data_IF_200842862533
#
_entry.id   IF_200842862533
#
_cell.length_a   1.000
_cell.length_b   1.000
_cell.length_c   1.000
_cell.angle_alpha   90.00
_cell.angle_beta   90.00
_cell.angle_gamma   90.00
#
_symmetry.space_group_name_H-M   'P 1'
#
loop_
_entity.id
_entity.type
_entity.pdbx_description
1 polymer ?
#
# COMPACT_ATOMS: atom_id res chain seq x y z
N UNK A 1 8.26 31.99 20.26
CA UNK A 1 8.04 30.04 20.38
C UNK A 1 6.62 29.62 20.10
N UNK A 2 6.38 29.48 18.57
CA UNK A 2 5.63 29.74 18.18
C UNK A 2 5.52 28.56 16.74
N UNK A 3 7.46 28.94 16.41
CA UNK A 3 7.89 27.90 14.89
C UNK A 3 7.95 26.40 15.61
N UNK A 4 8.45 26.20 17.01
CA UNK A 4 8.91 24.88 16.98
C UNK A 4 7.74 23.50 17.00
N UNK A 5 6.77 24.44 17.47
CA UNK A 5 5.63 23.86 17.49
C UNK A 5 4.69 22.81 16.05
N UNK A 6 5.18 24.01 15.37
CA UNK A 6 4.50 23.65 13.61
C UNK A 6 5.39 22.92 13.21
N UNK A 7 6.61 22.60 13.16
CA UNK A 7 7.81 21.73 12.46
C UNK A 7 7.44 20.36 13.26
N UNK A 8 6.89 20.31 14.14
CA UNK A 8 6.94 19.27 15.15
C UNK A 8 5.80 18.61 14.97
N UNK A 9 4.52 19.04 14.79
CA UNK A 9 3.08 18.30 13.98
C UNK A 9 3.50 18.36 12.83
N UNK A 10 4.03 18.81 11.71
CA UNK A 10 4.37 19.09 10.55
C UNK A 10 4.77 17.30 10.29
N UNK A 11 5.77 17.34 10.57
CA UNK A 11 6.87 15.79 10.64
C UNK A 11 5.97 14.43 11.57
N UNK A 12 5.01 14.86 12.46
CA UNK A 12 4.12 13.74 12.62
C UNK A 12 2.93 13.34 12.15
N UNK A 13 2.83 14.32 11.51
CA UNK A 13 1.98 13.90 10.38
C UNK A 13 2.13 12.87 9.00
N UNK A 14 3.76 13.31 8.43
CA UNK A 14 4.55 12.59 7.21
C UNK A 14 4.84 10.79 7.80
N UNK A 15 4.96 11.02 9.24
CA UNK A 15 5.35 9.84 10.09
C UNK A 15 3.89 8.61 9.86
N UNK A 16 2.82 9.40 10.38
CA UNK A 16 1.30 8.26 10.61
C UNK A 16 0.61 8.37 9.30
N UNK A 17 1.41 9.20 7.83
CA UNK A 17 1.35 8.44 6.36
C UNK A 17 1.48 7.26 5.92
N UNK A 18 2.99 7.73 6.06
CA UNK A 18 4.11 6.53 5.83
C UNK A 18 3.87 4.93 6.76
N UNK A 19 3.52 5.35 8.27
CA UNK A 19 2.94 3.97 8.60
C UNK A 19 1.67 3.55 8.35
N UNK A 20 0.74 4.34 7.92
CA UNK A 20 -0.35 3.76 7.43
C UNK A 20 -0.41 3.25 6.28
N UNK A 21 0.61 3.49 5.11
CA UNK A 21 0.75 2.87 4.20
C UNK A 21 1.51 1.55 4.32
N UNK A 22 2.63 1.67 5.19
CA UNK A 22 3.46 0.55 5.46
C UNK A 22 2.20 -1.00 6.16
N UNK A 23 0.93 0.03 7.62
CA UNK A 23 -0.35 -1.15 7.46
C UNK A 23 -0.56 -1.80 6.49
N UNK A 24 -1.27 -0.84 5.35
CA UNK A 24 -1.37 -1.28 3.81
C UNK A 24 -0.93 -2.31 3.70
N UNK A 25 0.48 -1.96 3.09
CA UNK A 25 1.40 -2.82 2.22
C UNK A 25 1.33 -4.34 2.79
N UNK A 26 1.42 -4.44 4.48
CA UNK A 26 1.30 -5.49 4.92
C UNK A 26 -0.02 -6.49 4.65
N UNK A 27 -0.71 -5.68 5.12
CA UNK A 27 -2.17 -6.53 5.23
C UNK A 27 -2.37 -6.89 3.60
N UNK A 28 -1.88 -6.20 2.50
CA UNK A 28 -2.10 -6.78 0.86
C UNK A 28 -1.11 -7.54 0.89
N UNK A 29 0.32 -7.58 1.59
CA UNK A 29 1.09 -9.02 1.56
C UNK A 29 0.57 -9.64 2.15
N UNK A 30 0.15 -10.14 3.10
CA UNK A 30 -0.22 -11.30 4.09
C UNK A 30 -1.53 -11.92 3.08
N UNK A 31 -2.54 -11.33 2.96
CA UNK A 31 -3.61 -11.74 1.93
C UNK A 31 -3.51 -12.19 0.77
N UNK A 32 -2.16 -11.35 0.01
CA UNK A 32 -1.47 -12.18 -1.22
C UNK A 32 -0.64 -13.68 -0.80
N UNK A 33 -0.15 -13.48 0.23
CA UNK A 33 0.76 -14.38 0.69
C UNK A 33 -0.46 -16.11 0.88
N UNK A 34 -1.62 -15.48 1.37
CA UNK A 34 -2.97 -16.35 1.92
C UNK A 34 -3.09 -16.87 1.09
N UNK A 35 -3.47 -16.29 -0.43
CA UNK A 35 -4.13 -16.79 -1.90
C UNK A 35 -3.50 -17.41 -2.52
N UNK A 36 -2.07 -17.15 -2.21
CA UNK A 36 -1.09 -17.32 -3.26
C UNK A 36 -1.04 -19.21 -3.25
N UNK A 37 -1.03 -19.26 -1.62
CA UNK A 37 -0.63 -20.71 -1.00
C UNK A 37 -1.66 -21.43 -0.79
N UNK A 38 -3.02 -20.76 -0.66
CA UNK A 38 -4.03 -21.88 -1.22
C UNK A 38 -4.38 -22.01 -2.27
N UNK A 39 -3.44 -21.84 -3.22
CA UNK A 39 -3.83 -22.22 -5.14
C UNK A 39 -4.81 -21.32 -5.66
N UNK A 40 -5.00 -21.55 -6.90
CA UNK A 40 -5.42 -20.72 -8.02
C UNK A 40 -7.02 -21.81 -7.35
N UNK A 41 -8.42 -21.02 -7.62
CA UNK A 41 -9.00 -20.01 -8.02
C UNK A 41 -9.32 -19.09 -6.85
N UNK A 42 -8.49 -19.52 -5.90
CA UNK A 42 -8.43 -18.56 -4.08
C UNK A 42 -8.45 -17.29 -4.57
N UNK A 43 -9.42 -16.38 -3.93
CA UNK A 43 -9.72 -14.91 -4.21
C UNK A 43 -10.04 -14.69 -2.78
N UNK A 44 -10.10 -13.45 -1.87
CA UNK A 44 -10.36 -12.66 -1.10
C UNK A 44 -10.71 -11.27 -1.54
N UNK A 45 -11.55 -10.35 -1.11
CA UNK A 45 -11.18 -8.81 -0.96
C UNK A 45 -11.15 -8.27 0.65
N UNK A 46 -10.25 -7.32 0.40
CA UNK A 46 -10.19 -6.74 1.49
C UNK A 46 -10.26 -4.80 1.62
N UNK A 47 -10.85 -4.35 2.45
CA UNK A 47 -11.08 -3.03 2.43
C UNK A 47 -10.11 -2.92 3.14
N UNK A 48 -9.89 -1.50 2.68
CA UNK A 48 -8.51 -0.43 2.97
C UNK A 48 -8.88 0.82 2.94
N UNK A 49 -7.94 1.63 3.92
CA UNK A 49 -8.33 3.39 3.36
C UNK A 49 -6.87 4.08 2.98
N UNK A 50 -6.96 4.20 1.67
CA UNK A 50 -5.74 5.29 1.02
C UNK A 50 -5.62 6.73 1.80
N UNK A 51 -4.32 6.89 2.14
CA UNK A 51 -4.64 8.16 2.75
C UNK A 51 -4.10 9.06 1.76
N UNK A 52 -4.48 10.30 2.20
CA UNK A 52 -4.23 11.71 1.08
C UNK A 52 -2.86 11.58 0.35
N UNK A 53 -2.56 12.52 -0.38
CA UNK A 53 -1.02 12.67 -0.99
C UNK A 53 -0.77 11.47 -1.41
N UNK A 54 -1.24 10.26 -2.15
CA UNK A 54 -0.36 9.18 -2.82
C UNK A 54 -1.00 9.86 -4.22
N UNK A 55 0.51 9.70 -4.96
CA UNK A 55 0.48 10.15 -6.04
C UNK A 55 0.68 8.95 -7.18
N UNK A 56 1.14 7.61 -7.01
CA UNK A 56 1.24 6.45 -7.66
C UNK A 56 1.49 5.36 -7.35
N UNK A 57 0.84 4.07 -6.99
CA UNK A 57 0.96 2.63 -6.58
C UNK A 57 1.50 1.89 -7.76
N UNK A 58 2.68 1.08 -7.31
CA UNK A 58 2.93 0.10 -8.40
C UNK A 58 2.98 -1.16 -7.73
N UNK A 59 2.48 -1.89 -8.15
CA UNK A 59 1.90 -3.02 -7.96
C UNK A 59 3.56 -3.99 -8.71
N UNK A 60 3.92 -4.53 -8.13
CA UNK A 60 4.60 -5.85 -9.84
C UNK A 60 6.23 -6.33 -8.79
N UNK A 61 6.82 -7.08 -9.14
CA UNK A 61 8.21 -7.49 -8.77
C UNK A 61 8.43 -8.02 -7.42
N UNK A 62 7.72 -8.47 -6.64
CA UNK A 62 7.30 -8.61 -5.33
C UNK A 62 7.21 -7.38 -4.52
N UNK A 63 6.61 -6.63 -4.93
CA UNK A 63 6.91 -4.78 -4.04
C UNK A 63 5.83 -4.32 -4.44
N UNK A 64 5.11 -3.81 -3.52
CA UNK A 64 4.60 -2.81 -3.57
C UNK A 64 4.70 -1.14 -3.28
N UNK A 65 5.06 -0.26 -4.14
CA UNK A 65 5.66 1.07 -4.35
C UNK A 65 4.43 2.26 -3.82
N UNK A 66 4.53 3.20 -2.70
CA UNK A 66 3.66 3.85 -2.68
C UNK A 66 4.59 4.87 -3.01
N UNK A 67 4.16 5.92 -4.10
CA UNK A 67 4.85 7.43 -4.48
C UNK A 67 4.16 8.53 -3.12
N UNK A 68 4.59 8.96 -2.55
CA UNK A 68 3.73 10.28 -1.60
C UNK A 68 4.21 11.28 -1.78
N UNK A 69 3.45 12.58 -2.03
CA UNK A 69 3.68 13.60 -1.86
C UNK A 69 3.78 14.48 -0.22
N UNK A 70 5.21 14.41 0.21
CA UNK A 70 5.43 15.29 1.86
C UNK A 70 5.80 16.34 1.72
N UNK A 71 5.62 17.24 2.62
CA UNK A 71 5.78 18.63 2.80
C UNK A 71 7.22 18.75 2.29
N UNK A 72 8.54 18.00 2.53
CA UNK A 72 9.49 18.32 2.66
C UNK A 72 10.19 17.56 0.76
N UNK A 73 8.75 16.89 0.02
CA UNK A 73 9.15 16.44 -1.55
C UNK A 73 8.67 15.35 -1.76
N UNK A 74 9.56 14.30 -2.47
CA UNK A 74 8.74 12.87 -2.82
C UNK A 74 9.25 12.11 -2.19
N UNK A 75 7.99 11.34 -1.22
CA UNK A 75 8.53 10.50 -0.45
C UNK A 75 8.20 8.63 -0.97
N UNK A 76 8.82 7.99 -0.66
CA UNK A 76 8.44 6.56 -1.41
C UNK A 76 8.72 4.75 -0.23
N UNK A 77 7.19 4.82 -0.18
CA UNK A 77 7.08 3.75 0.79
C UNK A 77 7.31 2.26 -0.12
N UNK A 78 8.00 1.07 0.45
CA UNK A 78 8.23 0.58 -0.66
C UNK A 78 7.95 -0.81 0.65
N UNK A 79 7.26 -1.98 0.50
CA UNK A 79 6.90 -2.84 1.12
C UNK A 79 6.86 -4.08 0.16
N UNK A 80 7.77 -5.24 0.57
CA UNK A 80 8.21 -6.05 -0.29
C UNK A 80 6.92 -7.41 0.31
N UNK A 81 6.67 -8.18 -0.81
CA UNK A 81 6.01 -9.09 -0.61
C UNK A 81 6.57 -10.61 -0.60
N UNK A 82 6.07 -11.35 0.10
CA UNK A 82 6.95 -13.25 -0.32
C UNK A 82 6.37 -13.85 -1.09
N UNK A 83 5.40 -13.34 -2.00
CA UNK A 83 4.78 -14.19 -3.00
C UNK A 83 5.38 -12.97 -4.56
N UNK A 84 5.30 -13.43 -5.75
CA UNK A 84 4.97 -12.66 -7.15
C UNK A 84 3.69 -11.62 -6.99
N UNK A 85 3.59 -10.86 -7.10
CA UNK A 85 2.43 -9.93 -6.95
C UNK A 85 2.39 -9.19 -8.48
N UNK A 86 1.23 -8.83 -9.13
CA UNK A 86 1.17 -8.15 -9.88
C UNK A 86 -0.60 -7.49 -9.91
N UNK A 87 -0.56 -5.81 -10.51
CA UNK A 87 -1.77 -5.58 -10.84
C UNK A 87 -1.71 -3.91 -10.80
N UNK A 88 -2.67 -3.30 -10.37
CA UNK A 88 -2.96 -2.05 -10.54
C UNK A 88 -3.97 -1.27 -9.64
N UNK A 89 -3.78 -0.80 -8.58
CA UNK A 89 -4.23 -0.13 -7.86
C UNK A 89 -4.48 1.87 -8.10
N UNK A 90 -5.75 2.26 -7.71
CA UNK A 90 -5.80 3.87 -7.51
C UNK A 90 -4.85 4.54 -6.43
N UNK A 91 -4.34 5.25 -6.71
CA UNK A 91 -3.89 5.76 -6.04
C UNK A 91 -4.97 7.27 -5.45
N UNK A 92 -5.97 7.23 -5.67
CA UNK A 92 -7.14 8.60 -5.02
C UNK A 92 -7.45 8.33 -3.30
N UNK A 93 -7.52 9.08 -2.71
CA UNK A 93 -7.50 8.24 -1.37
C UNK A 93 -9.18 8.19 -1.04
N UNK A 94 -9.38 7.45 -0.09
CA UNK A 94 -10.72 7.06 0.30
C UNK A 94 -10.56 5.29 0.36
N UNK A 95 -11.53 4.77 0.53
CA UNK A 95 -11.78 3.47 0.85
C UNK A 95 -11.70 2.76 0.16
N UNK A 96 -11.04 1.86 -0.60
CA UNK A 96 -10.61 1.27 -1.52
C UNK A 96 -11.01 -0.42 -1.42
N UNK A 97 -12.17 -1.46 -2.10
CA UNK A 97 -12.40 -2.58 -2.00
C UNK A 97 -11.35 -3.51 -2.88
N UNK A 98 -10.01 -3.71 -2.23
CA UNK A 98 -8.70 -4.47 -3.26
C UNK A 98 -9.55 -6.40 -3.30
N UNK A 99 -9.68 -6.39 -4.59
CA UNK A 99 -9.95 -7.89 -5.37
C UNK A 99 -8.59 -8.32 -5.10
N UNK A 100 -7.80 -9.65 -4.00
CA UNK A 100 -7.07 -10.44 -4.60
C UNK A 100 -6.87 -11.74 -4.47
N UNK A 101 -6.20 -11.94 -5.87
CA UNK A 101 -6.67 -13.39 -6.61
C UNK A 101 -5.92 -14.05 -7.22
N UNK A 102 -5.23 -15.49 -6.40
CA UNK A 102 -4.53 -16.00 -6.97
C UNK A 102 -4.98 -16.56 -8.42
N UNK A 103 -3.94 -16.86 -9.20
CA UNK A 103 -2.90 -16.84 -10.53
C UNK A 103 -2.48 -18.20 -10.75
N UNK A 104 -2.48 -19.16 -9.78
CA UNK A 104 -1.28 -20.11 -9.58
C UNK A 104 0.28 -19.36 -9.61
N UNK A 105 0.45 -18.97 -10.76
CA UNK A 105 2.54 -18.60 -10.70
C UNK A 105 2.21 -17.17 -9.95
N UNK A 106 1.52 -16.21 -9.74
CA UNK A 106 1.57 -15.42 -9.14
C UNK A 106 -0.19 -14.62 -8.89
N UNK A 107 -0.27 -13.38 -7.96
CA UNK A 107 -1.32 -13.35 -7.52
C UNK A 107 -1.52 -11.47 -7.96
N UNK A 108 -2.42 -11.60 -8.51
CA UNK A 108 -3.28 -10.47 -9.10
C UNK A 108 -4.13 -9.50 -7.61
N UNK A 109 -3.75 -8.07 -7.90
CA UNK A 109 -4.41 -7.07 -6.94
C UNK A 109 -4.97 -5.99 -7.70
N UNK A 110 -6.15 -6.16 -7.35
CA UNK A 110 -7.17 -5.27 -8.53
C UNK A 110 -7.80 -4.07 -7.19
N UNK A 111 -7.96 -3.13 -7.57
CA UNK A 111 -9.48 -2.01 -6.89
C UNK A 111 -10.94 -2.51 -7.50
#
# INVERSE_FOLDING_TARGET
>A
MLLVFYTYADRTEDEIVSNQIQKIGYKVGDAAESMYYLGEPSRTKIRIYLPKNILNITVGNNELVFNVRTKDGLDQVVVYTPVPIQGTLDPHSGYHNINIRSRGSYVEITD
#
